data_IF_098487202120
#
_entry.id   IF_098487202120
#
_cell.length_a   1.000
_cell.length_b   1.000
_cell.length_c   1.000
_cell.angle_alpha   90.00
_cell.angle_beta   90.00
_cell.angle_gamma   90.00
#
_symmetry.space_group_name_H-M   'P 1'
#
loop_
_entity.id
_entity.type
_entity.pdbx_description
1 polymer ?
#
# COMPACT_ATOMS: atom_id res chain seq x y z
N UNK A 1 13.87 -34.20 -12.55
CA UNK A 1 14.53 -33.80 -14.23
C UNK A 1 13.38 -32.48 -13.60
N UNK A 2 14.62 -31.25 -13.72
CA UNK A 2 13.72 -29.78 -13.97
C UNK A 2 14.55 -28.77 -14.36
N UNK A 3 13.79 -28.46 -15.95
CA UNK A 3 14.08 -27.60 -17.04
C UNK A 3 13.84 -26.42 -16.22
N UNK A 4 14.99 -25.72 -15.76
CA UNK A 4 14.84 -24.00 -16.34
C UNK A 4 15.16 -23.80 -17.62
N UNK A 5 13.63 -23.15 -17.83
CA UNK A 5 13.43 -22.23 -19.16
C UNK A 5 14.31 -20.89 -18.50
N UNK A 6 15.40 -20.90 -19.24
CA UNK A 6 15.99 -19.58 -19.71
C UNK A 6 15.33 -18.21 -20.28
N UNK A 7 14.31 -17.89 -20.00
CA UNK A 7 13.58 -16.83 -20.43
C UNK A 7 14.31 -15.78 -19.70
N UNK A 8 15.58 -14.92 -20.43
CA UNK A 8 15.62 -13.25 -19.69
C UNK A 8 14.81 -12.58 -19.01
N UNK A 9 14.06 -12.69 -18.01
CA UNK A 9 13.13 -11.81 -17.70
C UNK A 9 13.93 -10.70 -16.84
N UNK A 10 14.30 -9.53 -17.36
CA UNK A 10 14.81 -9.09 -16.58
C UNK A 10 14.60 -8.60 -15.19
N UNK A 11 15.24 -9.82 -14.24
CA UNK A 11 14.86 -9.01 -13.03
C UNK A 11 14.32 -7.75 -12.90
N UNK A 12 12.99 -7.48 -12.55
CA UNK A 12 12.79 -6.15 -11.62
C UNK A 12 12.99 -6.43 -10.72
N UNK A 13 14.43 -5.15 -10.38
CA UNK A 13 14.52 -4.81 -9.29
C UNK A 13 13.33 -4.37 -8.02
N UNK A 14 13.23 -4.62 -7.06
CA UNK A 14 12.12 -3.89 -6.50
C UNK A 14 12.70 -3.15 -4.75
N UNK A 15 13.88 -2.94 -4.95
CA UNK A 15 15.01 -2.38 -3.97
C UNK A 15 15.93 -1.00 -4.69
N UNK A 16 16.58 -0.33 -3.99
CA UNK A 16 17.45 0.15 -4.50
C UNK A 16 18.58 -0.21 -4.39
N UNK A 17 19.03 -0.45 -6.23
CA UNK A 17 20.20 -0.67 -6.28
C UNK A 17 20.92 0.71 -6.91
N UNK A 18 20.56 1.66 -7.50
CA UNK A 18 21.35 3.01 -7.22
C UNK A 18 21.67 3.00 -8.53
N UNK A 19 22.33 4.56 -8.99
CA UNK A 19 23.08 4.91 -7.93
C UNK A 19 22.53 6.40 -7.01
N UNK A 20 22.83 6.35 -5.42
CA UNK A 20 22.52 6.69 -4.65
C UNK A 20 23.57 8.34 -4.52
N UNK A 21 23.03 8.93 -4.84
CA UNK A 21 23.92 10.39 -4.78
C UNK A 21 23.67 11.58 -4.12
N UNK A 22 24.94 12.26 -3.18
CA UNK A 22 24.19 13.54 -2.41
C UNK A 22 24.97 14.61 -3.30
N UNK A 23 24.28 15.53 -3.53
CA UNK A 23 24.77 17.02 -4.03
C UNK A 23 24.73 17.78 -2.91
N UNK A 24 25.26 19.16 -3.77
CA UNK A 24 25.49 20.08 -2.27
C UNK A 24 26.62 20.08 -1.42
N UNK A 25 27.46 19.31 -1.70
CA UNK A 25 28.12 19.47 -0.57
C UNK A 25 29.82 20.12 -0.56
N UNK A 26 30.56 20.95 0.25
CA UNK A 26 31.46 21.39 -0.76
C UNK A 26 32.63 20.80 -1.25
N UNK A 27 32.91 19.37 -1.41
CA UNK A 27 33.59 18.33 -1.79
C UNK A 27 32.53 18.29 -3.13
N UNK A 28 31.94 18.55 -3.59
CA UNK A 28 30.77 18.38 -4.58
C UNK A 28 29.66 17.65 -4.43
N UNK A 29 29.79 16.03 -5.64
CA UNK A 29 28.98 15.10 -5.35
C UNK A 29 29.52 14.23 -4.62
N UNK A 30 28.54 13.24 -3.89
CA UNK A 30 29.19 12.16 -3.28
C UNK A 30 28.69 10.86 -3.31
N UNK A 31 28.80 10.13 -4.10
CA UNK A 31 28.36 8.57 -4.31
C UNK A 31 28.54 7.41 -3.22
N UNK A 32 26.92 7.91 -2.50
CA UNK A 32 26.88 6.59 -1.39
C UNK A 32 26.80 5.30 -1.76
N UNK A 33 26.72 4.73 -2.88
CA UNK A 33 26.24 3.22 -3.33
C UNK A 33 27.29 2.55 -2.62
N UNK A 34 28.88 2.74 -2.65
CA UNK A 34 29.78 1.71 -2.09
C UNK A 34 29.85 1.97 -0.63
N UNK A 35 28.91 2.85 0.01
CA UNK A 35 28.74 3.07 2.01
C UNK A 35 28.21 1.72 2.68
N UNK A 36 28.55 1.70 3.47
CA UNK A 36 27.85 0.01 4.17
C UNK A 36 26.77 0.35 4.13
N UNK A 37 25.51 -0.25 3.90
CA UNK A 37 24.37 -0.20 3.88
C UNK A 37 23.69 -1.11 5.35
N UNK A 38 22.92 -1.30 5.68
CA UNK A 38 21.91 -1.89 6.96
C UNK A 38 20.34 -1.61 6.29
N UNK A 39 19.64 -3.07 6.52
CA UNK A 39 18.12 -3.85 6.01
C UNK A 39 17.59 -3.94 7.01
N UNK A 40 16.64 -3.80 7.42
CA UNK A 40 15.46 -4.51 8.42
C UNK A 40 14.32 -4.65 7.25
N UNK A 41 13.83 -6.08 7.38
CA UNK A 41 12.63 -6.61 7.05
C UNK A 41 11.48 -5.95 7.67
N UNK A 42 10.47 -5.69 6.94
CA UNK A 42 8.83 -5.74 7.76
C UNK A 42 9.06 -4.43 8.83
N UNK A 43 7.83 -4.01 9.08
CA UNK A 43 7.71 -3.08 10.42
C UNK A 43 7.73 -2.98 11.29
N UNK A 44 8.03 -2.45 12.57
CA UNK A 44 8.04 -2.89 14.11
C UNK A 44 6.67 -3.70 14.65
N UNK A 45 5.54 -3.09 14.05
CA UNK A 45 4.19 -3.25 14.67
C UNK A 45 3.98 -4.66 13.79
N UNK A 46 4.55 -5.02 12.34
CA UNK A 46 4.21 -6.65 11.76
C UNK A 46 4.87 -7.15 12.52
N UNK A 47 6.43 -7.31 13.12
CA UNK A 47 6.83 -7.73 13.58
C UNK A 47 6.43 -8.47 15.23
N UNK A 48 5.32 -7.31 15.73
CA UNK A 48 4.77 -7.54 17.10
C UNK A 48 3.42 -7.96 16.87
N UNK A 49 3.27 -8.25 15.52
CA UNK A 49 2.10 -8.67 15.38
C UNK A 49 0.42 -8.18 15.80
N UNK A 50 0.70 -6.18 15.73
CA UNK A 50 0.04 -5.46 15.99
C UNK A 50 -1.83 -5.61 15.45
N UNK A 51 -2.22 -6.50 14.75
CA UNK A 51 -3.52 -6.99 14.26
C UNK A 51 -3.54 -8.03 14.72
N UNK A 52 -3.12 -8.81 16.13
CA UNK A 52 -3.87 -9.77 16.74
C UNK A 52 -3.96 -9.19 18.37
N UNK A 53 -5.20 -9.37 18.99
CA UNK A 53 -5.39 -9.44 20.32
C UNK A 53 -4.26 -9.08 21.23
N UNK A 54 -3.13 -10.35 20.87
CA UNK A 54 -2.48 -10.47 21.96
C UNK A 54 -1.20 -9.66 21.54
N UNK A 55 -0.53 -8.98 20.16
CA UNK A 55 0.31 -8.49 20.18
C UNK A 55 -0.04 -6.86 20.36
N UNK A 56 -1.57 -6.37 20.11
CA UNK A 56 -2.49 -5.48 20.26
C UNK A 56 -1.29 -4.60 21.86
N UNK A 57 -1.36 -5.93 23.00
CA UNK A 57 -1.06 -5.46 24.26
C UNK A 57 0.07 -5.17 24.39
N UNK A 58 1.31 -5.39 23.36
CA UNK A 58 2.74 -5.15 23.98
C UNK A 58 2.95 -3.87 23.36
N UNK A 59 1.87 -2.48 22.92
CA UNK A 59 2.63 -1.43 22.86
C UNK A 59 1.31 -0.21 24.06
N UNK A 60 2.08 0.67 24.09
CA UNK A 60 1.08 1.71 24.65
C UNK A 60 0.09 2.84 23.24
N UNK A 61 -1.15 2.51 23.25
CA UNK A 61 -1.89 3.23 22.78
C UNK A 61 -2.36 4.26 22.98
N UNK A 62 -2.36 5.52 21.88
CA UNK A 62 -2.86 6.80 22.77
C UNK A 62 -4.62 7.01 22.04
N UNK A 63 -5.01 7.59 23.14
CA UNK A 63 -6.68 8.28 22.45
C UNK A 63 -6.35 9.76 21.99
N UNK A 64 -7.01 10.35 21.33
CA UNK A 64 -7.35 11.76 20.67
C UNK A 64 -7.57 11.83 19.34
N UNK A 65 -8.50 13.04 19.44
CA UNK A 65 -8.85 13.28 17.95
C UNK A 65 -7.77 14.07 17.08
N UNK A 66 -6.72 13.91 17.64
CA UNK A 66 -5.24 14.55 16.85
C UNK A 66 -4.12 13.77 16.35
N UNK A 67 -4.79 12.48 15.17
CA UNK A 67 -3.60 11.80 14.58
C UNK A 67 -3.60 12.37 12.84
N UNK A 68 -2.94 13.81 13.70
CA UNK A 68 -1.89 14.14 12.63
C UNK A 68 -1.43 13.48 11.63
N UNK A 69 -1.29 14.02 10.12
CA UNK A 69 -0.95 12.78 8.91
C UNK A 69 0.78 12.36 9.31
N UNK A 70 0.96 11.62 10.14
CA UNK A 70 2.13 10.84 10.64
C UNK A 70 1.99 9.77 9.61
N UNK A 71 3.28 9.69 9.09
CA UNK A 71 3.76 8.39 8.30
C UNK A 71 3.83 7.33 9.40
N UNK A 72 3.44 6.24 8.54
CA UNK A 72 3.79 4.59 9.87
C UNK A 72 3.38 4.89 10.76
N UNK A 73 2.15 5.00 10.64
CA UNK A 73 0.92 5.36 12.29
C UNK A 73 0.07 3.28 11.86
N UNK A 74 -0.22 3.23 13.12
CA UNK A 74 -0.96 2.01 13.30
C UNK A 74 -2.06 2.62 14.17
N UNK A 75 -3.13 2.31 13.75
CA UNK A 75 -4.47 2.57 14.20
C UNK A 75 -5.39 1.07 14.91
N UNK A 76 -6.40 1.61 15.17
CA UNK A 76 -7.15 0.56 16.04
C UNK A 76 -8.35 1.55 16.41
N UNK A 77 -9.34 0.11 15.85
CA UNK A 77 -10.90 0.86 16.89
C UNK A 77 -11.84 -0.13 16.71
N UNK A 78 -12.43 -0.47 17.79
CA UNK A 78 -13.97 -1.81 18.24
C UNK A 78 -15.22 -1.15 17.42
N UNK A 79 -15.95 -1.62 17.20
CA UNK A 79 -16.95 -1.76 16.31
C UNK A 79 -18.06 -2.72 16.36
N UNK A 80 -19.49 -2.48 16.74
CA UNK A 80 -20.30 -4.10 16.58
C UNK A 80 -20.75 -4.20 14.98
N UNK A 81 -20.86 -5.58 14.99
CA UNK A 81 -21.39 -6.25 13.67
C UNK A 81 -22.80 -5.52 13.07
N UNK A 82 -22.80 -4.78 11.57
CA UNK A 82 -24.12 -4.07 10.94
C UNK A 82 -24.81 -5.50 11.15
N UNK A 83 -26.18 -4.51 11.24
CA UNK A 83 -27.68 -5.56 11.60
C UNK A 83 -27.54 -6.80 9.80
N UNK A 84 -28.42 -7.71 9.15
CA UNK A 84 -28.54 -7.94 8.05
C UNK A 84 -27.69 -8.84 7.70
N UNK A 85 -27.39 -9.38 6.30
CA UNK A 85 -26.57 -10.36 5.71
C UNK A 85 -25.95 -9.67 4.62
N UNK A 86 -26.53 -8.48 4.05
CA UNK A 86 -25.42 -7.47 2.73
C UNK A 86 -23.53 -7.71 2.83
N UNK A 87 -23.50 -7.70 1.59
CA UNK A 87 -21.64 -7.74 1.82
C UNK A 87 -21.31 -6.21 2.47
N UNK A 88 -20.21 -6.23 3.44
CA UNK A 88 -20.08 -4.62 3.83
C UNK A 88 -18.49 -4.84 2.90
N UNK A 89 -18.17 -3.06 3.44
CA UNK A 89 -17.03 -2.60 2.92
C UNK A 89 -16.50 -1.63 4.04
N UNK A 90 -15.43 -0.94 3.71
CA UNK A 90 -14.61 0.22 4.44
C UNK A 90 -14.49 0.73 3.79
N UNK A 91 -15.38 2.20 3.83
CA UNK A 91 -14.59 3.35 3.10
C UNK A 91 -13.33 4.18 3.65
N UNK A 92 -12.12 3.96 3.11
CA UNK A 92 -10.94 4.82 2.89
C UNK A 92 -10.69 5.46 2.61
N UNK A 93 -11.50 6.55 2.46
CA UNK A 93 -11.10 7.93 1.40
C UNK A 93 -10.77 8.91 1.78
N UNK A 94 -10.76 8.58 3.57
CA UNK A 94 -10.04 9.38 4.50
C UNK A 94 -8.45 9.19 4.62
N UNK A 95 -8.27 8.20 3.85
CA UNK A 95 -6.45 7.57 4.26
C UNK A 95 -5.45 6.96 3.50
N UNK A 96 -4.36 7.11 3.80
CA UNK A 96 -3.88 7.08 2.26
C UNK A 96 -3.24 6.49 1.67
N UNK A 97 -2.61 5.45 2.31
CA UNK A 97 -1.81 4.19 1.95
C UNK A 97 -1.59 3.22 2.87
N UNK A 98 -1.94 1.91 3.15
CA UNK A 98 -1.80 0.92 4.10
C UNK A 98 -2.24 -0.62 3.89
N UNK A 99 -2.50 -1.16 5.08
CA UNK A 99 -2.77 -2.71 5.42
C UNK A 99 -4.13 -2.42 6.17
N UNK A 100 -5.15 -3.90 5.99
CA UNK A 100 -6.27 -3.43 7.01
C UNK A 100 -6.41 -5.06 7.50
N UNK A 101 -6.59 -4.97 8.71
CA UNK A 101 -6.91 -6.53 9.46
C UNK A 101 -8.27 -5.97 10.39
N UNK A 102 -9.01 -7.36 10.36
CA UNK A 102 -10.45 -7.25 10.79
C UNK A 102 -10.49 -8.35 11.92
N UNK A 103 -10.51 -8.26 13.04
CA UNK A 103 -10.36 -9.47 14.18
C UNK A 103 -9.17 -10.72 13.38
N UNK A 104 -7.73 -9.94 13.75
CA UNK A 104 -6.42 -10.27 12.94
C UNK A 104 -6.30 -11.20 11.49
N UNK A 105 -7.58 -11.15 11.10
CA UNK A 105 -7.17 -11.50 9.53
C UNK A 105 -6.98 -10.18 8.49
N UNK A 106 -5.45 -10.54 7.80
CA UNK A 106 -5.66 -10.11 6.78
C UNK A 106 -6.83 -9.45 5.85
N UNK A 107 -7.21 -8.42 5.52
CA UNK A 107 -8.48 -7.72 5.00
C UNK A 107 -7.79 -7.33 3.22
N UNK A 108 -6.85 -7.04 3.57
CA UNK A 108 -5.70 -6.63 2.31
C UNK A 108 -4.91 -5.18 1.83
N UNK A 109 -4.55 -4.71 1.46
CA UNK A 109 -4.06 -3.56 0.93
C UNK A 109 -5.29 -2.42 1.02
N UNK A 110 -4.95 -1.39 1.05
CA UNK A 110 -5.59 0.29 0.92
C UNK A 110 -4.95 1.08 -0.52
N UNK A 111 -5.19 1.95 -1.13
CA UNK A 111 -4.64 2.82 -1.78
C UNK A 111 -5.29 4.12 -2.23
N UNK A 112 -6.27 4.46 -1.16
CA UNK A 112 -7.43 5.48 -2.26
C UNK A 112 -6.84 6.90 -2.59
N UNK A 113 -5.81 7.50 -2.12
CA UNK A 113 -4.85 8.21 -2.83
C UNK A 113 -4.49 7.84 -4.00
N UNK A 114 -4.56 7.02 -4.69
CA UNK A 114 -4.06 6.44 -6.05
C UNK A 114 -4.94 6.80 -6.69
N UNK A 115 -5.10 7.92 -7.35
CA UNK A 115 -6.09 8.31 -8.16
C UNK A 115 -5.98 7.51 -9.64
N UNK A 116 -7.21 7.34 -9.94
CA UNK A 116 -7.70 6.46 -11.23
C UNK A 116 -6.98 7.33 -12.20
N UNK A 117 -6.02 7.26 -13.25
CA UNK A 117 -5.66 8.17 -14.49
C UNK A 117 -6.33 7.13 -15.50
N UNK A 118 -6.52 8.12 -16.91
CA UNK A 118 -7.07 7.28 -18.11
C UNK A 118 -8.04 7.92 -18.95
N UNK A 119 -8.60 8.30 -19.65
CA UNK A 119 -10.15 8.62 -20.19
C UNK A 119 -10.89 7.67 -19.89
N UNK A 120 -12.41 8.31 -19.54
CA UNK A 120 -13.49 7.63 -19.59
C UNK A 120 -14.53 8.48 -20.79
N UNK A 121 -14.94 7.65 -21.46
CA UNK A 121 -15.21 7.79 -22.66
C UNK A 121 -16.84 6.86 -22.95
N UNK A 122 -17.98 7.48 -23.35
CA UNK A 122 -18.98 6.54 -23.79
C UNK A 122 -18.72 5.38 -24.61
N UNK A 123 -18.93 4.30 -23.57
CA UNK A 123 -18.64 3.32 -24.58
C UNK A 123 -20.36 1.96 -25.44
N UNK A 124 -20.35 1.72 -25.66
CA UNK A 124 -20.98 0.88 -26.64
C UNK A 124 -20.67 -0.95 -26.31
N UNK A 125 -21.95 -1.63 -26.38
CA UNK A 125 -21.42 -2.78 -26.40
C UNK A 125 -21.58 -3.55 -27.60
N UNK A 126 -21.89 -2.66 -29.24
CA UNK A 126 -21.40 -3.05 -30.38
C UNK A 126 -19.78 -2.98 -30.89
N UNK A 127 -19.03 -3.82 -31.53
CA UNK A 127 -17.84 -3.43 -32.20
C UNK A 127 -17.28 -4.17 -30.88
N UNK A 128 -15.87 -4.23 -31.37
CA UNK A 128 -14.56 -5.23 -30.72
C UNK A 128 -14.34 -4.23 -29.41
N UNK A 129 -13.57 -5.33 -28.31
CA UNK A 129 -13.71 -5.12 -27.01
C UNK A 129 -11.84 -4.82 -26.96
N UNK A 130 -12.05 -3.55 -26.41
CA UNK A 130 -10.58 -3.43 -25.43
C UNK A 130 -10.78 -3.06 -24.08
N UNK A 131 -10.02 -3.68 -23.42
CA UNK A 131 -9.60 -3.16 -21.56
C UNK A 131 -10.05 -1.74 -21.48
N UNK A 132 -9.72 -0.63 -22.32
CA UNK A 132 -9.62 0.52 -22.07
C UNK A 132 -11.20 0.87 -23.17
N UNK A 133 -11.57 0.68 -23.54
CA UNK A 133 -13.39 1.03 -24.16
C UNK A 133 -14.36 0.85 -23.21
N UNK A 134 -14.41 0.10 -22.38
CA UNK A 134 -15.70 0.55 -21.08
C UNK A 134 -14.90 1.32 -19.61
N UNK A 135 -13.89 1.98 -19.67
CA UNK A 135 -13.35 2.70 -18.26
C UNK A 135 -14.75 3.48 -17.77
N UNK A 136 -14.82 3.47 -16.14
CA UNK A 136 -16.06 4.22 -15.92
C UNK A 136 -15.51 5.20 -14.71
N UNK A 137 -13.91 5.14 -13.84
CA UNK A 137 -13.42 5.98 -12.89
C UNK A 137 -12.50 6.45 -13.65
N UNK A 138 -12.35 7.94 -13.53
CA UNK A 138 -11.22 8.65 -13.34
C UNK A 138 -11.75 9.86 -12.94
N UNK A 139 -10.62 10.36 -12.00
CA UNK A 139 -10.22 11.40 -11.32
C UNK A 139 -10.18 11.07 -10.10
N UNK A 140 -11.51 10.04 -9.41
CA UNK A 140 -11.79 9.37 -8.40
C UNK A 140 -10.44 7.92 -8.12
N UNK A 141 -10.64 7.63 -6.29
CA UNK A 141 -9.68 7.03 -5.87
C UNK A 141 -9.67 5.91 -7.31
N UNK A 142 -8.90 4.98 -7.15
CA UNK A 142 -8.42 3.76 -8.17
C UNK A 142 -9.24 2.58 -7.25
N UNK A 143 -9.39 2.83 -5.97
CA UNK A 143 -10.43 2.07 -5.13
C UNK A 143 -10.41 2.50 -3.32
N UNK A 144 -12.16 2.59 -3.48
CA UNK A 144 -12.40 3.65 -2.49
C UNK A 144 -12.75 2.71 -1.45
N UNK A 145 -13.47 1.54 -1.37
CA UNK A 145 -13.96 0.20 -0.70
C UNK A 145 -13.26 -0.74 -0.61
#
# INVERSE_FOLDING_TARGET
MLECDQSTTLARTRMIYGPVTLKGLNEGTRDMSKYKWSYKVGLRGEILNLYSIKGSNSVQWTKGSLVQKQPLTWYKTTFNTPAGNEPLALDMSSMSKGQIWVNGRSFGRYFPRYIANGKCNKCSYTGLFSEKKCLWIYGGPSQKW
#
